data_IF_123716660278
#
_entry.id   IF_123716660278
#
_cell.length_a   1.000
_cell.length_b   1.000
_cell.length_c   1.000
_cell.angle_alpha   90.00
_cell.angle_beta   90.00
_cell.angle_gamma   90.00
#
_symmetry.space_group_name_H-M   'P 1'
#
loop_
_entity.id
_entity.type
_entity.pdbx_description
1 polymer ?
#
# COMPACT_ATOMS: atom_id res chain seq x y z
N UNK A 1 15.04 24.65 34.73
CA UNK A 1 16.07 24.52 34.39
C UNK A 1 15.87 24.71 32.49
N UNK A 2 16.64 25.55 32.09
CA UNK A 2 16.71 25.38 30.59
C UNK A 2 17.57 24.32 29.66
N UNK A 3 16.12 23.33 29.68
CA UNK A 3 16.39 22.12 28.85
C UNK A 3 17.16 23.05 27.13
N UNK A 4 18.66 23.00 27.20
CA UNK A 4 19.20 23.04 25.44
C UNK A 4 18.70 21.99 24.94
N UNK A 5 17.49 22.25 24.02
CA UNK A 5 17.53 21.23 22.97
C UNK A 5 18.37 20.74 22.11
N UNK A 6 18.53 19.64 21.32
CA UNK A 6 19.40 19.07 20.84
C UNK A 6 19.91 20.05 19.45
N UNK A 7 20.88 20.10 19.12
CA UNK A 7 21.30 20.97 18.34
C UNK A 7 21.23 19.93 16.56
N UNK A 8 20.88 20.44 15.51
CA UNK A 8 20.34 20.24 14.13
C UNK A 8 21.58 18.67 13.96
N UNK A 9 23.05 19.34 14.45
CA UNK A 9 23.76 18.34 13.81
C UNK A 9 23.49 17.15 14.70
N UNK A 10 23.55 16.92 15.86
CA UNK A 10 23.19 15.74 17.02
C UNK A 10 21.88 15.00 16.40
N UNK A 11 20.88 15.48 16.04
CA UNK A 11 19.52 15.47 15.19
C UNK A 11 20.08 14.52 13.79
N UNK A 12 20.98 15.26 12.98
CA UNK A 12 21.25 14.49 11.88
C UNK A 12 22.23 13.76 12.14
N UNK A 13 22.89 13.10 13.39
CA UNK A 13 23.76 12.20 13.51
C UNK A 13 22.79 10.96 14.22
N UNK A 14 21.56 11.27 15.10
CA UNK A 14 20.48 10.89 15.84
C UNK A 14 20.02 10.06 14.51
N UNK A 15 19.67 10.22 13.20
CA UNK A 15 18.72 9.93 12.39
C UNK A 15 19.00 8.82 11.76
N UNK A 16 18.03 7.81 11.88
CA UNK A 16 18.04 6.62 11.01
C UNK A 16 17.86 6.70 9.52
N UNK A 17 19.05 6.46 8.83
CA UNK A 17 18.52 6.03 7.37
C UNK A 17 17.36 5.56 6.74
N UNK A 18 16.74 6.62 5.54
CA UNK A 18 15.52 6.59 5.10
C UNK A 18 15.80 5.23 4.19
N UNK A 19 15.07 4.35 4.73
CA UNK A 19 15.33 2.49 4.22
C UNK A 19 13.77 2.79 3.29
N UNK A 20 14.09 2.00 2.19
CA UNK A 20 13.25 2.65 0.80
C UNK A 20 12.63 0.74 0.47
N UNK A 21 11.51 0.47 1.94
CA UNK A 21 11.04 -0.83 2.25
C UNK A 21 10.61 -1.33 0.19
N UNK A 22 9.93 -0.30 -0.34
CA UNK A 22 9.33 -1.15 -1.95
C UNK A 22 10.37 -1.73 -1.99
N UNK A 23 11.88 -1.47 -2.59
CA UNK A 23 13.01 -2.03 -3.22
C UNK A 23 13.38 -3.36 -2.53
N UNK A 24 13.74 -3.21 -1.41
CA UNK A 24 14.01 -4.14 -0.53
C UNK A 24 12.71 -5.58 -0.73
N UNK A 25 11.34 -5.07 -0.67
CA UNK A 25 10.55 -5.88 -1.17
C UNK A 25 10.80 -6.66 -2.45
N UNK A 26 10.67 -6.39 -3.32
CA UNK A 26 10.93 -6.41 -4.71
C UNK A 26 12.02 -7.16 -5.17
N UNK A 27 13.11 -7.29 -4.39
CA UNK A 27 14.42 -7.97 -4.64
C UNK A 27 14.33 -9.31 -3.64
N UNK A 28 13.26 -9.78 -2.89
CA UNK A 28 13.53 -10.37 -1.85
C UNK A 28 12.09 -11.73 -2.51
N UNK A 29 11.05 -11.13 -3.49
CA UNK A 29 10.50 -11.93 -4.15
C UNK A 29 11.32 -13.18 -4.76
N UNK A 30 10.48 -14.98 -4.71
CA UNK A 30 10.67 -15.63 -5.66
C UNK A 30 10.16 -15.67 -7.01
N UNK A 31 10.57 -16.24 -7.84
CA UNK A 31 9.97 -16.18 -9.56
C UNK A 31 8.37 -16.58 -9.19
N UNK A 32 8.08 -17.86 -8.73
CA UNK A 32 6.89 -17.96 -8.09
C UNK A 32 5.82 -16.96 -7.21
N UNK A 33 6.25 -16.11 -6.82
CA UNK A 33 6.01 -15.38 -5.87
C UNK A 33 5.03 -13.76 -6.87
N UNK A 34 6.17 -13.56 -7.86
CA UNK A 34 6.46 -12.92 -8.58
C UNK A 34 4.94 -13.17 -9.66
N UNK A 35 5.00 -14.26 -9.85
CA UNK A 35 4.02 -14.77 -11.03
C UNK A 35 2.83 -14.55 -10.32
N UNK A 36 2.59 -15.29 -8.88
CA UNK A 36 1.09 -14.71 -7.96
C UNK A 36 0.35 -13.55 -7.96
N UNK A 37 1.30 -13.14 -7.82
CA UNK A 37 1.41 -11.22 -8.06
C UNK A 37 0.48 -11.02 -9.10
N UNK A 38 1.61 -11.13 -10.26
CA UNK A 38 1.14 -10.45 -11.75
C UNK A 38 0.07 -10.93 -11.63
N UNK A 39 -0.40 -12.41 -11.83
CA UNK A 39 -1.91 -12.72 -11.87
C UNK A 39 -2.72 -12.24 -11.05
N UNK A 40 -2.72 -11.61 -9.58
CA UNK A 40 -3.31 -11.58 -8.70
C UNK A 40 -3.84 -10.07 -9.18
N UNK A 41 -2.56 -9.05 -9.62
CA UNK A 41 -2.59 -8.22 -9.90
C UNK A 41 -3.67 -7.68 -11.64
N UNK A 42 -3.27 -8.44 -12.40
CA UNK A 42 -4.29 -8.50 -13.40
C UNK A 42 -5.41 -8.99 -13.65
N UNK A 43 -5.92 -9.78 -12.68
CA UNK A 43 -7.30 -10.71 -12.54
C UNK A 43 -8.21 -9.77 -11.49
N UNK A 44 -7.32 -9.45 -10.29
CA UNK A 44 -8.07 -8.49 -9.98
C UNK A 44 -8.87 -7.08 -9.94
N UNK A 45 -8.57 -6.55 -11.32
CA UNK A 45 -8.91 -5.37 -11.96
C UNK A 45 -10.64 -5.71 -11.93
N UNK A 46 -10.91 -4.30 -11.91
CA UNK A 46 -12.92 -4.02 -11.98
C UNK A 46 -12.79 -4.21 -14.07
N UNK A 47 -11.89 -4.02 -14.55
CA UNK A 47 -11.57 -4.16 -15.91
C UNK A 47 -11.91 -5.48 -16.24
N UNK A 48 -11.25 -6.29 -15.93
CA UNK A 48 -10.99 -7.78 -15.76
C UNK A 48 -12.12 -8.66 -15.99
N UNK A 49 -12.95 -8.14 -14.59
CA UNK A 49 -14.28 -8.25 -14.10
C UNK A 49 -15.36 -8.15 -15.13
N UNK A 50 -15.54 -7.18 -15.72
CA UNK A 50 -16.19 -6.91 -16.57
C UNK A 50 -16.45 -7.66 -18.19
N UNK A 51 -15.20 -7.90 -18.87
CA UNK A 51 -14.50 -8.39 -19.78
C UNK A 51 -15.50 -9.91 -19.76
N UNK A 52 -14.70 -10.82 -18.21
CA UNK A 52 -15.18 -11.79 -18.12
C UNK A 52 -17.45 -12.42 -17.76
N UNK A 53 -17.08 -10.85 -17.60
CA UNK A 53 -18.89 -10.82 -17.42
C UNK A 53 -19.84 -10.87 -19.04
N UNK A 54 -19.27 -9.89 -19.79
CA UNK A 54 -19.66 -9.44 -20.69
C UNK A 54 -19.71 -11.12 -21.90
N UNK A 55 -18.29 -11.39 -21.46
CA UNK A 55 -17.63 -12.58 -22.18
C UNK A 55 -18.86 -13.74 -22.16
N UNK A 56 -19.41 -13.76 -20.51
CA UNK A 56 -20.41 -14.92 -20.08
C UNK A 56 -21.74 -14.61 -20.46
N UNK A 57 -21.86 -13.77 -20.47
CA UNK A 57 -23.71 -13.32 -20.95
C UNK A 57 -23.80 -13.71 -22.28
N UNK A 58 -22.52 -13.22 -23.35
CA UNK A 58 -22.56 -13.72 -25.03
C UNK A 58 -22.36 -14.59 -24.94
N UNK A 59 -21.51 -15.61 -24.04
CA UNK A 59 -21.68 -17.10 -24.61
C UNK A 59 -23.02 -17.30 -24.31
N UNK A 60 -23.51 -17.62 -23.08
CA UNK A 60 -24.86 -17.98 -22.53
C UNK A 60 -25.91 -17.43 -23.58
N UNK A 61 -25.77 -16.22 -24.06
CA UNK A 61 -26.58 -15.15 -24.89
C UNK A 61 -26.66 -16.37 -26.54
N UNK A 62 -25.40 -15.91 -26.61
CA UNK A 62 -25.50 -17.05 -28.39
C UNK A 62 -25.74 -18.47 -28.00
N UNK A 63 -25.63 -19.55 -26.81
CA UNK A 63 -26.18 -20.69 -26.83
C UNK A 63 -28.37 -21.24 -26.68
N UNK A 64 -28.32 -19.65 -25.98
CA UNK A 64 -30.18 -19.93 -26.49
C UNK A 64 -30.76 -19.62 -27.09
N UNK A 65 -30.33 -18.05 -27.76
CA UNK A 65 -30.51 -17.53 -28.91
C UNK A 65 -30.38 -18.05 -30.31
N UNK A 66 -29.33 -18.60 -30.63
CA UNK A 66 -28.22 -19.46 -31.41
C UNK A 66 -29.44 -20.30 -32.76
N UNK A 67 -28.86 -20.57 -33.85
CA UNK A 67 -29.24 -21.39 -34.46
C UNK A 67 -29.40 -22.94 -33.74
N UNK A 68 -30.36 -24.00 -33.83
CA UNK A 68 -29.90 -25.38 -32.86
C UNK A 68 -28.39 -25.92 -33.08
N UNK A 69 -28.47 -26.04 -35.14
CA UNK A 69 -26.96 -26.70 -35.57
C UNK A 69 -26.01 -25.81 -34.96
N UNK A 70 -25.59 -24.88 -34.54
CA UNK A 70 -24.41 -23.90 -34.30
C UNK A 70 -24.42 -23.58 -32.64
N UNK A 71 -24.99 -24.41 -31.72
CA UNK A 71 -25.39 -24.45 -30.35
C UNK A 71 -24.18 -25.49 -29.94
N UNK A 72 -23.01 -24.87 -29.13
CA UNK A 72 -22.02 -25.07 -28.63
C UNK A 72 -22.05 -26.09 -27.61
N UNK A 73 -22.60 -25.66 -26.29
CA UNK A 73 -23.73 -26.30 -25.29
C UNK A 73 -24.60 -25.92 -24.88
N UNK A 74 -25.87 -27.19 -25.16
CA UNK A 74 -27.64 -26.59 -25.26
C UNK A 74 -28.01 -26.53 -24.25
N UNK A 75 -28.84 -25.89 -23.38
CA UNK A 75 -29.61 -25.87 -22.49
C UNK A 75 -30.20 -27.29 -22.40
N UNK A 76 -29.79 -28.06 -20.75
CA UNK A 76 -30.26 -26.98 -19.60
C UNK A 76 -29.22 -26.99 -18.90
N UNK A 77 -28.43 -27.85 -19.04
CA UNK A 77 -26.83 -28.09 -18.23
C UNK A 77 -25.91 -27.33 -18.14
N UNK A 78 -25.42 -26.77 -19.45
CA UNK A 78 -24.61 -26.12 -19.72
C UNK A 78 -22.87 -26.54 -19.23
N UNK A 79 -23.00 -27.86 -19.36
CA UNK A 79 -22.09 -28.96 -18.53
C UNK A 79 -20.66 -28.66 -19.21
N UNK A 80 -20.13 -28.25 -20.32
CA UNK A 80 -18.83 -27.68 -20.91
C UNK A 80 -18.34 -26.17 -20.44
N UNK A 81 -19.42 -25.86 -20.09
CA UNK A 81 -19.15 -23.86 -19.97
C UNK A 81 -19.08 -24.39 -18.36
N UNK A 82 -19.65 -24.99 -17.42
CA UNK A 82 -19.62 -25.25 -15.56
C UNK A 82 -18.47 -26.03 -15.60
N UNK A 83 -18.00 -26.83 -16.08
CA UNK A 83 -16.79 -28.01 -15.60
C UNK A 83 -15.47 -27.02 -15.83
N UNK A 84 -15.59 -26.82 -17.46
CA UNK A 84 -14.20 -25.60 -17.91
C UNK A 84 -14.40 -24.16 -16.43
N UNK A 85 -15.22 -23.22 -16.54
CA UNK A 85 -15.09 -22.47 -15.70
C UNK A 85 -14.66 -23.36 -14.21
N UNK A 86 -15.66 -23.93 -13.73
CA UNK A 86 -14.74 -24.46 -12.27
C UNK A 86 -14.05 -24.95 -11.58
N UNK A 87 -12.89 -25.82 -13.29
CA UNK A 87 -11.65 -26.21 -13.14
C UNK A 87 -10.57 -24.93 -13.28
N UNK A 88 -10.79 -23.67 -13.84
CA UNK A 88 -10.14 -22.41 -13.84
C UNK A 88 -10.03 -21.97 -12.86
N UNK A 89 -11.34 -22.16 -12.55
CA UNK A 89 -11.58 -21.31 -10.82
C UNK A 89 -10.73 -21.89 -9.41
N UNK A 90 -10.83 -23.32 -9.76
CA UNK A 90 -10.14 -24.37 -8.81
C UNK A 90 -8.47 -23.96 -8.44
N UNK A 91 -7.93 -23.61 -9.65
CA UNK A 91 -6.77 -23.34 -10.17
C UNK A 91 -6.35 -22.13 -9.92
N UNK A 92 -6.96 -21.09 -10.21
CA UNK A 92 -6.83 -19.66 -9.71
C UNK A 92 -7.04 -19.07 -8.30
N UNK A 93 -8.18 -19.37 -7.72
CA UNK A 93 -8.31 -19.03 -6.46
C UNK A 93 -7.25 -19.04 -5.29
N UNK A 94 -6.73 -20.48 -5.35
CA UNK A 94 -5.24 -20.61 -4.08
C UNK A 94 -4.42 -19.70 -4.66
N UNK A 95 -4.07 -19.84 -6.30
CA UNK A 95 -3.15 -18.41 -6.51
C UNK A 95 -3.08 -17.00 -6.25
N UNK A 96 -4.60 -16.54 -6.60
CA UNK A 96 -4.69 -15.39 -5.91
C UNK A 96 -4.80 -15.14 -4.53
N UNK A 97 -5.01 -16.04 -3.56
CA UNK A 97 -4.90 -15.87 -2.30
C UNK A 97 -3.79 -15.51 -1.79
N UNK A 98 -2.31 -16.69 -2.65
CA UNK A 98 -1.01 -16.33 -2.87
C UNK A 98 -0.51 -15.05 -2.65
N UNK A 99 -1.10 -13.95 -4.47
CA UNK A 99 -1.07 -12.94 -4.57
C UNK A 99 -1.42 -11.85 -3.67
N UNK A 100 -2.61 -12.12 -3.12
CA UNK A 100 -3.26 -11.46 -1.64
C UNK A 100 -2.09 -10.87 -0.44
N UNK A 101 -2.25 -12.38 0.21
CA UNK A 101 -1.24 -12.47 1.07
C UNK A 101 -0.01 -12.35 0.82
N UNK A 102 1.20 -12.18 -0.36
CA UNK A 102 2.07 -11.18 -0.48
C UNK A 102 1.99 -9.75 -0.43
N UNK A 103 0.80 -8.92 -1.00
CA UNK A 103 0.21 -7.79 -1.17
C UNK A 103 0.10 -7.36 0.62
N UNK A 104 -0.65 -8.26 1.32
CA UNK A 104 -0.76 -7.43 2.47
C UNK A 104 -0.08 -7.65 3.38
N UNK A 105 1.32 -8.51 3.41
CA UNK A 105 2.44 -8.85 4.06
C UNK A 105 3.43 -7.48 3.38
N UNK A 106 3.35 -7.46 2.16
CA UNK A 106 4.21 -5.95 2.09
C UNK A 106 3.30 -4.78 2.57
N UNK A 107 2.48 -4.39 2.43
CA UNK A 107 1.16 -3.56 2.93
C UNK A 107 1.47 -3.28 4.51
N UNK A 108 1.80 -4.42 5.42
CA UNK A 108 2.02 -4.32 6.55
C UNK A 108 3.77 -3.76 6.78
N UNK A 109 4.24 -4.29 5.80
CA UNK A 109 5.89 -3.99 6.13
C UNK A 109 6.13 -2.26 5.84
N UNK A 110 5.33 -1.62 4.84
CA UNK A 110 5.18 -0.33 4.34
C UNK A 110 4.63 0.28 5.34
N UNK A 111 3.44 0.22 6.42
CA UNK A 111 2.71 0.88 7.63
C UNK A 111 4.05 0.93 8.60
N UNK A 112 4.19 -0.30 8.85
CA UNK A 112 5.37 0.18 9.94
C UNK A 112 6.63 0.53 9.54
N UNK A 113 7.15 0.92 8.34
CA UNK A 113 8.04 1.73 8.14
C UNK A 113 7.39 3.59 7.99
N UNK A 114 5.95 3.37 7.96
CA UNK A 114 5.76 4.61 7.74
C UNK A 114 5.23 5.59 9.47
N UNK A 115 5.32 4.03 10.52
CA UNK A 115 4.93 4.17 11.51
C UNK A 115 6.27 4.71 12.48
N UNK A 116 7.03 4.37 12.01
CA UNK A 116 9.12 4.70 12.39
C UNK A 116 9.42 5.47 12.00
N UNK A 117 8.68 6.31 10.93
CA UNK A 117 9.33 7.50 10.28
C UNK A 117 7.88 8.96 11.00
N UNK A 118 6.96 8.57 11.29
CA UNK A 118 6.24 9.51 12.14
C UNK A 118 6.53 9.91 13.51
N UNK A 119 6.95 8.42 14.45
CA UNK A 119 7.56 8.87 15.31
C UNK A 119 8.64 9.48 15.47
N UNK A 120 9.74 9.41 14.24
CA UNK A 120 11.26 9.85 14.05
C UNK A 120 10.56 11.62 13.86
N UNK A 121 9.70 11.90 13.23
CA UNK A 121 8.90 13.02 13.26
C UNK A 121 8.77 13.69 13.95
N UNK A 122 8.11 13.28 14.72
CA UNK A 122 7.46 13.87 15.95
C UNK A 122 8.81 14.21 17.07
N UNK A 123 9.50 13.32 17.03
CA UNK A 123 10.75 13.49 17.76
C UNK A 123 11.41 15.01 17.44
N UNK A 124 11.61 14.98 16.33
CA UNK A 124 12.32 15.82 15.33
C UNK A 124 11.16 17.75 15.42
N UNK A 125 10.15 17.04 15.21
CA UNK A 125 8.86 18.56 15.74
C UNK A 125 9.31 18.80 17.01
N UNK A 126 8.89 17.90 18.01
CA UNK A 126 9.20 18.22 19.38
C UNK A 126 10.59 19.34 19.84
N UNK A 127 11.83 18.79 18.89
CA UNK A 127 12.72 19.41 19.16
C UNK A 127 12.94 21.09 18.45
N UNK A 128 12.00 21.51 17.85
CA UNK A 128 12.02 22.20 17.24
C UNK A 128 11.07 23.03 17.79
N UNK A 129 10.43 22.72 18.30
CA UNK A 129 9.09 23.31 19.52
C UNK A 129 9.82 23.86 20.66
N UNK A 130 10.58 22.98 21.27
CA UNK A 130 11.67 23.65 22.66
C UNK A 130 12.81 24.85 21.67
N UNK A 131 13.10 24.55 20.63
CA UNK A 131 14.07 25.88 20.11
C UNK A 131 13.37 26.89 19.85
N UNK A 132 12.42 27.27 19.66
CA UNK A 132 11.29 28.14 19.51
C UNK A 132 11.01 28.53 21.08
N UNK A 133 10.46 28.10 21.98
CA UNK A 133 10.27 28.26 23.13
C UNK A 133 11.20 28.96 23.80
N UNK A 134 12.88 28.19 23.65
CA UNK A 134 13.85 28.61 24.33
C UNK A 134 13.99 30.21 23.41
N UNK A 135 14.17 30.42 22.84
CA UNK A 135 13.97 31.74 21.78
C UNK A 135 12.55 32.81 22.41
N UNK A 136 11.94 32.35 22.25
CA UNK A 136 10.72 33.65 22.41
C UNK A 136 11.21 33.94 24.13
N UNK A 137 11.74 33.03 24.96
CA UNK A 137 12.18 32.82 26.30
C UNK A 137 13.65 34.32 26.29
N UNK A 138 14.48 33.68 25.52
CA UNK A 138 15.30 34.41 25.54
C UNK A 138 15.04 36.47 24.82
N UNK A 139 14.00 36.31 23.94
CA UNK A 139 13.62 37.44 23.49
C UNK A 139 12.73 38.06 24.44
N UNK A 140 12.46 38.00 25.61
CA UNK A 140 11.28 38.17 26.67
C UNK A 140 12.52 38.85 27.50
N UNK A 141 13.27 38.18 27.93
CA UNK A 141 14.64 38.41 28.42
C UNK A 141 15.19 39.82 27.98
N UNK A 142 15.42 39.97 26.64
CA UNK A 142 16.26 40.71 26.36
C UNK A 142 15.45 41.99 26.26
N UNK A 143 14.15 41.72 25.79
CA UNK A 143 12.98 43.44 25.94
C UNK A 143 13.03 43.71 27.63
N UNK A 144 12.87 42.85 28.26
CA UNK A 144 12.96 43.32 30.09
C UNK A 144 14.29 44.37 30.18
N UNK A 145 15.27 44.00 29.78
CA UNK A 145 16.72 44.03 29.91
C UNK A 145 16.90 45.75 29.65
N UNK A 146 16.17 45.95 27.86
CA UNK A 146 16.21 46.78 27.52
C UNK A 146 15.58 48.03 27.84
N UNK A 147 14.06 47.45 28.28
CA UNK A 147 13.09 48.42 29.38
C UNK A 147 13.93 49.14 30.45
N UNK A 148 14.22 47.97 31.28
CA UNK A 148 15.10 48.68 32.41
C UNK A 148 16.49 49.48 32.54
N UNK A 149 17.16 49.31 31.21
CA UNK A 149 17.81 50.30 30.64
C UNK A 149 17.62 51.60 30.64
N UNK A 150 16.19 51.86 29.66
CA UNK A 150 15.89 53.00 29.26
C UNK A 150 15.17 53.94 30.63
N UNK A 151 15.18 53.27 31.48
CA UNK A 151 14.50 53.94 32.95
C UNK A 151 15.81 54.45 33.49
#
# INVERSE_FOLDING_TARGET
>A
MVHTPLSVRELREKRRPIRNVNVEHREKLSVLERFALTVTETIGTMGFFLILLLWTLGWIGWNIVGPIEMRFDPYPAFVLWLFISNMIQLMLLPLILVGQNLQSKHAEVRAQADFELNVQAEEEIETILQHLENQNDLISKISNTLEDKKN
#
